data_IF_297222257711
#
_entry.id   IF_297222257711
#
_cell.length_a   1.000
_cell.length_b   1.000
_cell.length_c   1.000
_cell.angle_alpha   90.00
_cell.angle_beta   90.00
_cell.angle_gamma   90.00
#
_symmetry.space_group_name_H-M   'P 1'
#
loop_
_entity.id
_entity.type
_entity.pdbx_description
1 polymer ?
#
# COMPACT_ATOMS: atom_id res chain seq x y z
N UNK A 1 13.55 46.16 39.20
CA UNK A 1 13.81 45.62 37.55
C UNK A 1 14.37 43.99 37.33
N UNK A 2 13.60 43.00 37.89
CA UNK A 2 13.96 41.95 37.72
C UNK A 2 13.26 41.12 36.43
N UNK A 3 14.62 40.84 35.53
CA UNK A 3 14.42 40.36 34.00
C UNK A 3 14.21 39.16 34.41
N UNK A 4 13.23 38.51 33.84
CA UNK A 4 12.38 37.50 33.46
C UNK A 4 13.06 36.89 32.02
N UNK A 5 13.99 35.91 32.45
CA UNK A 5 14.18 34.55 31.38
C UNK A 5 13.43 33.75 30.90
N UNK A 6 12.55 33.96 30.06
CA UNK A 6 11.55 32.69 29.44
C UNK A 6 12.52 31.81 28.57
N UNK A 7 13.07 30.78 29.15
CA UNK A 7 13.98 29.63 28.56
C UNK A 7 12.34 29.07 28.29
N UNK A 8 12.48 28.94 26.87
CA UNK A 8 11.96 28.22 25.88
C UNK A 8 12.36 26.86 25.48
N UNK A 9 12.02 25.96 26.02
CA UNK A 9 12.36 24.79 25.76
C UNK A 9 11.60 23.91 24.57
N UNK A 10 12.33 24.30 23.13
CA UNK A 10 12.07 23.41 22.66
C UNK A 10 12.22 22.02 22.91
N UNK A 11 10.69 21.75 22.33
CA UNK A 11 10.53 19.57 22.38
C UNK A 11 11.55 19.26 21.08
N UNK A 12 12.55 18.37 21.42
CA UNK A 12 13.54 17.29 20.42
C UNK A 12 12.28 16.81 19.77
N UNK A 13 11.52 17.21 18.22
CA UNK A 13 11.08 16.78 17.41
C UNK A 13 12.08 15.16 17.59
N UNK A 14 12.39 14.12 18.01
CA UNK A 14 12.85 12.91 17.61
C UNK A 14 12.53 12.77 16.53
N UNK A 15 13.96 12.78 15.47
CA UNK A 15 13.28 13.16 13.88
C UNK A 15 13.27 11.92 13.50
N UNK A 16 12.04 12.36 12.62
CA UNK A 16 11.14 12.03 11.58
C UNK A 16 12.43 11.79 10.52
N UNK A 17 12.94 10.50 10.76
CA UNK A 17 13.46 10.41 8.66
C UNK A 17 12.94 10.86 7.73
N UNK A 18 14.05 11.86 7.30
CA UNK A 18 14.08 13.19 6.79
C UNK A 18 12.97 12.78 4.79
N UNK A 19 12.48 11.38 4.85
CA UNK A 19 11.44 11.15 4.03
C UNK A 19 10.95 9.87 4.40
N UNK A 20 9.59 9.37 4.85
CA UNK A 20 9.19 8.46 5.29
C UNK A 20 8.59 7.19 4.52
N UNK A 21 8.75 6.54 4.09
CA UNK A 21 8.75 5.18 3.02
C UNK A 21 7.81 4.43 3.32
N UNK A 22 6.70 4.24 2.56
CA UNK A 22 5.65 3.59 2.72
C UNK A 22 5.76 2.55 1.42
N UNK A 23 5.57 0.73 1.62
CA UNK A 23 5.23 -0.34 0.78
C UNK A 23 4.03 -0.13 1.36
N UNK A 24 3.66 -1.30 -0.22
CA UNK A 24 1.88 -1.39 0.03
C UNK A 24 2.24 -2.58 -0.99
N UNK A 25 1.57 -3.86 -0.36
CA UNK A 25 1.47 -5.11 -1.27
C UNK A 25 -0.59 -5.00 -1.52
N UNK A 26 -0.44 -4.95 -2.77
CA UNK A 26 -1.88 -5.34 -3.12
C UNK A 26 -2.53 -6.18 -3.92
N UNK A 27 -3.57 -7.06 -3.17
CA UNK A 27 -4.18 -8.63 -3.33
C UNK A 27 -5.77 -7.83 -3.98
N UNK A 28 -6.30 -8.84 -4.59
CA UNK A 28 -7.63 -8.61 -4.80
C UNK A 28 -9.10 -9.57 -3.94
N UNK A 29 -8.20 -10.50 -3.37
CA UNK A 29 -9.65 -11.74 -2.73
C UNK A 29 -10.20 -10.96 -1.61
N UNK A 30 -9.29 -9.98 -0.87
CA UNK A 30 -9.90 -9.81 0.27
C UNK A 30 -10.17 -7.86 0.24
N UNK A 31 -10.24 -7.31 -1.05
CA UNK A 31 -11.01 -6.47 -1.68
C UNK A 31 -12.29 -6.61 -1.03
N UNK A 32 -12.79 -4.84 -0.51
CA UNK A 32 -13.76 -4.81 -0.04
C UNK A 32 -15.47 -5.22 -1.16
N UNK A 33 -16.51 -6.02 -0.25
CA UNK A 33 -17.41 -6.70 -1.32
C UNK A 33 -16.93 -7.62 -2.54
N UNK A 34 -15.51 -8.30 -2.40
CA UNK A 34 -14.91 -9.37 -3.36
C UNK A 34 -15.83 -10.54 -2.35
N UNK A 35 -16.32 -11.49 -3.46
CA UNK A 35 -17.61 -12.42 -2.83
C UNK A 35 -17.20 -13.96 -3.84
N UNK A 36 -16.39 -13.68 -5.03
CA UNK A 36 -16.90 -14.39 -5.94
C UNK A 36 -15.45 -14.54 -6.53
N UNK A 37 -14.84 -15.83 -7.15
CA UNK A 37 -13.69 -16.00 -7.77
C UNK A 37 -13.96 -15.07 -9.45
N UNK A 38 -15.20 -15.20 -9.80
CA UNK A 38 -15.49 -14.14 -11.14
C UNK A 38 -14.79 -12.65 -11.27
N UNK A 39 -14.52 -12.27 -9.70
CA UNK A 39 -14.24 -10.92 -9.47
C UNK A 39 -13.03 -10.61 -9.68
N UNK A 40 -11.98 -11.77 -9.70
CA UNK A 40 -10.51 -11.88 -9.31
C UNK A 40 -10.20 -12.13 -10.71
N UNK A 41 -10.58 -12.20 -11.61
CA UNK A 41 -9.89 -12.89 -13.26
C UNK A 41 -10.30 -12.19 -14.21
N UNK A 42 -9.40 -11.93 -15.57
CA UNK A 42 -9.64 -11.32 -16.52
C UNK A 42 -10.60 -11.87 -17.15
N UNK A 43 -11.61 -13.34 -17.08
CA UNK A 43 -12.42 -13.60 -17.55
C UNK A 43 -13.83 -13.56 -17.36
N UNK A 44 -13.89 -13.04 -15.71
CA UNK A 44 -14.92 -12.62 -15.08
C UNK A 44 -15.92 -11.34 -15.56
N UNK A 45 -17.26 -11.04 -15.13
CA UNK A 45 -17.83 -10.06 -15.66
C UNK A 45 -17.57 -8.93 -14.60
N UNK A 46 -17.27 -8.96 -13.70
CA UNK A 46 -17.28 -8.26 -12.81
C UNK A 46 -15.89 -7.29 -12.51
N UNK A 47 -14.58 -8.27 -12.82
CA UNK A 47 -12.55 -8.05 -12.92
C UNK A 47 -12.45 -6.76 -12.65
N UNK A 48 -13.30 -5.71 -14.16
CA UNK A 48 -12.59 -4.46 -14.43
C UNK A 48 -13.26 -3.99 -12.92
N UNK A 49 -14.62 -3.85 -12.44
CA UNK A 49 -15.31 -3.24 -11.83
C UNK A 49 -14.27 -3.30 -10.13
N UNK A 50 -13.62 -4.83 -10.24
CA UNK A 50 -12.81 -4.87 -8.76
C UNK A 50 -11.73 -4.36 -8.90
N UNK A 51 -11.04 -4.38 -10.40
CA UNK A 51 -9.61 -3.27 -10.22
C UNK A 51 -10.25 -1.91 -10.03
N UNK A 52 -11.13 -1.53 -10.18
CA UNK A 52 -11.42 -0.08 -9.68
C UNK A 52 -11.05 -0.23 -8.29
N UNK A 53 -12.13 -1.29 -7.24
CA UNK A 53 -12.33 -1.12 -6.02
C UNK A 53 -10.66 -1.56 -4.95
N UNK A 54 -9.84 -2.43 -6.14
CA UNK A 54 -8.89 -2.60 -5.42
C UNK A 54 -7.58 -1.34 -5.85
N UNK A 55 -7.88 -0.50 -6.98
CA UNK A 55 -7.21 0.82 -7.13
C UNK A 55 -7.37 1.89 -5.86
N UNK A 56 -8.81 2.00 -5.81
CA UNK A 56 -9.47 3.01 -4.45
C UNK A 56 -8.82 2.44 -3.28
N UNK A 57 -8.89 1.06 -2.61
CA UNK A 57 -8.24 1.02 -1.75
C UNK A 57 -6.83 1.06 -1.37
N UNK A 58 -6.00 1.05 -2.32
CA UNK A 58 -4.75 1.48 -2.44
C UNK A 58 -4.51 2.87 -2.73
N UNK A 59 -5.31 3.83 -3.38
CA UNK A 59 -5.13 5.25 -3.24
C UNK A 59 -5.58 5.35 -1.82
N UNK A 60 -6.66 5.13 -1.14
CA UNK A 60 -6.91 5.41 -0.12
C UNK A 60 -6.20 5.14 1.30
N UNK A 61 -5.03 4.11 1.27
CA UNK A 61 -3.86 3.94 1.65
C UNK A 61 -2.73 5.17 1.32
N UNK A 62 -2.56 5.17 0.10
CA UNK A 62 -1.78 6.39 0.26
C UNK A 62 -2.09 8.07 0.49
N UNK A 63 -3.40 7.83 0.10
CA UNK A 63 -3.77 9.31 1.11
C UNK A 63 -3.66 9.85 2.77
N UNK A 64 -4.22 8.23 3.12
CA UNK A 64 -3.88 8.28 4.71
C UNK A 64 -2.36 8.42 5.21
N UNK A 65 -1.57 7.35 4.41
CA UNK A 65 -0.12 7.70 4.65
C UNK A 65 0.50 8.66 4.28
N UNK A 66 0.17 9.33 3.53
CA UNK A 66 0.32 11.12 3.08
C UNK A 66 0.56 12.03 4.03
N UNK A 67 -0.91 12.04 4.64
CA UNK A 67 -1.65 12.83 5.38
C UNK A 67 -0.51 12.69 6.72
N UNK A 68 0.13 11.47 7.12
CA UNK A 68 0.92 10.78 8.11
C UNK A 68 2.37 11.22 8.44
N UNK A 69 2.10 12.07 6.51
CA UNK A 69 3.72 12.32 6.56
C UNK A 69 4.78 11.74 5.78
N UNK A 70 4.32 10.81 5.40
CA UNK A 70 4.89 9.68 4.70
C UNK A 70 4.98 10.77 3.02
N UNK A 71 6.14 10.17 2.32
CA UNK A 71 6.85 11.00 1.44
C UNK A 71 7.18 10.22 -0.09
N UNK A 72 7.20 8.96 -0.09
CA UNK A 72 7.71 7.50 -1.15
C UNK A 72 7.04 6.38 -0.80
N UNK A 73 6.68 6.11 -1.88
CA UNK A 73 5.50 4.78 -2.39
C UNK A 73 5.81 4.13 -2.67
N UNK A 74 6.11 2.71 -2.56
CA UNK A 74 5.80 1.43 -3.54
C UNK A 74 4.95 0.92 -3.08
N UNK A 75 4.23 0.48 -4.27
CA UNK A 75 3.12 -0.34 -4.69
C UNK A 75 3.56 -2.10 -5.34
N UNK A 76 3.48 -2.90 -4.75
CA UNK A 76 3.26 -4.26 -5.53
C UNK A 76 1.99 -4.61 -6.09
N UNK A 77 1.41 -5.14 -7.26
CA UNK A 77 -0.03 -5.70 -7.62
C UNK A 77 0.88 -6.57 -7.98
N UNK A 78 0.27 -7.73 -6.68
CA UNK A 78 0.19 -8.90 -6.17
C UNK A 78 -0.78 -9.68 -6.58
N UNK A 79 -1.53 -9.81 -7.08
CA UNK A 79 -2.73 -10.76 -7.68
C UNK A 79 -3.06 -11.12 -8.94
N UNK A 80 -3.36 -12.17 -8.92
CA UNK A 80 -3.15 -12.98 -10.40
C UNK A 80 -1.83 -12.88 -11.19
N UNK A 81 -1.56 -12.24 -12.60
CA UNK A 81 -1.03 -11.92 -13.14
C UNK A 81 0.12 -10.65 -13.22
N UNK A 82 -0.31 -9.65 -11.71
CA UNK A 82 0.15 -8.76 -11.51
C UNK A 82 -0.19 -7.60 -11.98
N UNK A 83 -1.14 -7.36 -13.01
CA UNK A 83 -1.74 -6.36 -13.70
C UNK A 83 -2.97 -5.73 -13.54
N UNK A 84 -3.58 -5.76 -12.20
CA UNK A 84 -4.79 -5.46 -11.78
C UNK A 84 -4.51 -3.71 -11.27
N UNK A 85 -3.82 -3.04 -11.22
CA UNK A 85 -3.78 -2.07 -10.83
C UNK A 85 -4.30 -0.41 -12.63
N UNK A 86 -4.63 0.23 -11.44
CA UNK A 86 -5.19 0.67 -12.81
C UNK A 86 -4.13 2.38 -12.83
N UNK A 87 -3.17 2.23 -13.44
CA UNK A 87 -1.94 2.81 -13.50
C UNK A 87 -1.95 4.45 -13.75
N UNK A 88 -3.21 4.48 -14.58
CA UNK A 88 -3.34 6.01 -14.99
C UNK A 88 -4.14 6.50 -13.53
N UNK A 89 -4.41 6.18 -13.06
CA UNK A 89 -5.48 6.79 -11.47
C UNK A 89 -3.77 6.93 -10.18
N UNK A 90 -2.88 7.08 -10.48
CA UNK A 90 -1.77 6.89 -9.55
C UNK A 90 -1.12 8.16 -9.89
N UNK A 91 -0.73 8.99 -8.91
CA UNK A 91 0.03 10.36 -9.18
C UNK A 91 1.71 9.59 -9.83
N UNK A 92 2.81 10.45 -10.55
CA UNK A 92 3.53 9.94 -10.36
C UNK A 92 5.07 9.78 -9.94
N UNK A 93 4.97 9.94 -8.45
CA UNK A 93 5.39 10.16 -7.35
C UNK A 93 4.78 8.74 -6.62
N UNK A 94 3.87 7.69 -7.06
CA UNK A 94 4.31 6.28 -6.82
C UNK A 94 4.79 5.51 -7.91
N UNK A 95 5.46 4.65 -7.26
CA UNK A 95 6.09 3.68 -8.01
C UNK A 95 5.66 2.24 -7.77
N UNK A 96 5.20 1.64 -8.93
CA UNK A 96 4.39 0.30 -9.16
C UNK A 96 5.15 -0.50 -9.89
N UNK A 97 5.23 -1.82 -8.98
CA UNK A 97 5.70 -3.15 -9.39
C UNK A 97 4.67 -3.91 -9.78
N UNK A 98 5.07 -4.04 -11.19
CA UNK A 98 4.10 -5.40 -11.90
C UNK A 98 4.91 -6.45 -12.24
N UNK A 99 3.82 -7.27 -12.84
CA UNK A 99 3.67 -8.67 -13.69
C UNK A 99 4.51 -9.91 -12.47
N UNK A 100 5.05 -10.79 -13.18
CA UNK A 100 5.67 -11.69 -12.92
C UNK A 100 7.03 -12.06 -13.73
N UNK A 101 8.42 -13.09 -12.97
CA UNK A 101 8.54 -13.31 -11.83
C UNK A 101 9.16 -12.31 -11.39
N UNK A 102 9.05 -12.30 -9.97
CA UNK A 102 9.52 -11.31 -8.85
C UNK A 102 10.70 -12.29 -7.77
N UNK A 103 11.85 -11.68 -7.28
CA UNK A 103 12.67 -12.50 -6.18
C UNK A 103 11.78 -12.64 -5.22
N UNK A 104 11.19 -11.49 -5.08
CA UNK A 104 10.50 -11.63 -3.73
C UNK A 104 9.05 -11.87 -3.96
N UNK A 105 8.52 -12.52 -4.80
CA UNK A 105 6.98 -12.77 -5.01
C UNK A 105 5.98 -11.52 -4.83
N UNK A 106 4.98 -11.73 -4.42
CA UNK A 106 3.99 -10.33 -3.68
C UNK A 106 4.64 -9.82 -3.13
N UNK A 107 6.28 -9.41 -2.46
CA UNK A 107 7.14 -8.17 -1.99
C UNK A 107 7.86 -7.69 -2.75
N UNK A 108 7.63 -7.51 -3.81
CA UNK A 108 8.68 -7.26 -4.72
C UNK A 108 9.20 -5.74 -4.79
N UNK A 109 10.40 -5.52 -4.70
CA UNK A 109 11.47 -4.53 -3.98
C UNK A 109 11.33 -3.85 -2.62
N UNK A 110 10.37 -4.90 -1.62
CA UNK A 110 10.71 -4.33 -0.27
C UNK A 110 11.72 -4.51 0.26
N UNK A 111 12.72 -4.10 0.77
CA UNK A 111 13.83 -3.87 1.51
C UNK A 111 13.66 -2.66 3.05
N UNK A 112 15.25 -3.05 3.86
CA UNK A 112 15.18 -2.73 5.13
C UNK A 112 14.89 -0.81 4.84
N UNK A 113 14.93 -0.45 3.95
CA UNK A 113 15.01 1.23 3.66
C UNK A 113 13.24 2.04 3.91
N UNK A 114 12.39 0.83 3.90
CA UNK A 114 11.12 1.14 4.02
C UNK A 114 10.45 1.30 5.59
N UNK A 115 9.85 2.16 6.14
CA UNK A 115 9.46 2.49 7.57
C UNK A 115 8.04 1.79 7.94
N UNK A 116 7.41 1.32 6.94
CA UNK A 116 5.88 0.55 6.85
C UNK A 116 5.64 -0.13 6.03
N UNK A 117 5.09 -1.58 5.93
CA UNK A 117 4.32 -2.22 4.75
C UNK A 117 2.99 -2.16 5.26
N UNK A 118 1.73 -2.26 4.34
CA UNK A 118 0.92 -2.61 4.32
C UNK A 118 0.10 -3.25 3.16
N UNK A 119 -0.55 -4.17 3.65
CA UNK A 119 -0.77 -5.83 3.02
C UNK A 119 -2.73 -5.37 2.89
N UNK A 120 -3.00 -5.07 1.44
CA UNK A 120 -4.37 -4.76 1.09
C UNK A 120 -4.96 -5.93 0.67
N UNK A 121 -5.94 -6.31 0.48
CA UNK A 121 -7.17 -7.10 -0.24
C UNK A 121 -6.39 -8.40 0.22
N UNK A 122 -5.81 -8.58 1.15
CA UNK A 122 -5.04 -10.24 1.35
C UNK A 122 -6.10 -11.14 1.85
N UNK A 123 -5.61 -12.25 1.53
CA UNK A 123 -6.79 -13.32 2.06
C UNK A 123 -6.30 -14.18 3.22
N UNK A 124 -7.38 -15.08 3.85
CA UNK A 124 -6.31 -16.51 4.54
C UNK A 124 -6.06 -17.36 3.82
N UNK A 125 -4.74 -17.81 4.37
CA UNK A 125 -4.20 -19.24 3.61
C UNK A 125 -5.41 -19.94 2.88
N UNK A 126 -5.13 -20.67 2.12
CA UNK A 126 -5.56 -21.94 1.86
C UNK A 126 -5.47 -23.21 2.32
N UNK A 127 -4.46 -23.49 3.11
CA UNK A 127 -4.39 -24.25 4.28
C UNK A 127 -5.07 -23.63 5.90
N UNK A 128 -5.96 -23.31 5.68
CA UNK A 128 -7.04 -23.04 7.06
C UNK A 128 -7.17 -24.59 7.48
N UNK A 129 -6.46 -24.71 9.20
CA UNK A 129 -6.53 -26.16 9.49
C UNK A 129 -8.02 -25.85 10.67
N UNK A 130 -8.33 -24.66 10.60
CA UNK A 130 -9.66 -24.51 11.59
C UNK A 130 -11.00 -23.60 10.77
N UNK A 131 -11.41 -23.77 9.43
CA UNK A 131 -11.87 -23.61 8.77
C UNK A 131 -13.05 -25.21 9.08
#
# INVERSE_FOLDING_TARGET
MTCINILVLLASTNGARAQSKVYISADMEGVTSAVTGEQLGPSGFEYHRFREFMTEEVLAVIRGARAAGATEFLVSDSHGNGQNLLIDRFLKDVQIVRSWPRPLGMMGGLDESFDAANFIGHHTSTANSKS
#
